data_IF_367964067641
#
_entry.id   IF_367964067641
#
_cell.length_a   1.000
_cell.length_b   1.000
_cell.length_c   1.000
_cell.angle_alpha   90.00
_cell.angle_beta   90.00
_cell.angle_gamma   90.00
#
_symmetry.space_group_name_H-M   'P 1'
#
loop_
_entity.id
_entity.type
_entity.pdbx_description
1 polymer ?
#
# COMPACT_ATOMS: atom_id res chain seq x y z
N UNK A 1 -21.81 39.12 20.61
CA UNK A 1 -21.97 37.79 20.46
C UNK A 1 -20.66 37.51 19.63
N UNK A 2 -19.35 37.25 19.73
CA UNK A 2 -18.43 37.27 18.68
C UNK A 2 -18.71 35.66 17.91
N UNK A 3 -18.60 35.89 16.96
CA UNK A 3 -18.14 34.27 16.08
C UNK A 3 -17.25 33.43 17.09
N UNK A 4 -17.69 32.06 17.33
CA UNK A 4 -17.34 31.19 17.88
C UNK A 4 -16.00 30.90 17.44
N UNK A 5 -15.12 30.79 18.01
CA UNK A 5 -13.57 29.63 17.97
C UNK A 5 -14.04 28.44 18.12
N UNK A 6 -14.40 27.71 16.72
CA UNK A 6 -14.18 26.75 16.45
C UNK A 6 -12.99 25.74 16.49
N UNK A 7 -12.41 25.02 17.83
CA UNK A 7 -11.97 24.72 18.35
C UNK A 7 -11.55 23.12 17.46
N UNK A 8 -10.93 23.40 16.87
CA UNK A 8 -10.04 22.81 15.81
C UNK A 8 -9.04 21.30 16.34
N UNK A 9 -9.98 20.46 16.79
CA UNK A 9 -9.60 18.88 17.25
C UNK A 9 -8.74 18.69 15.83
N UNK A 10 -7.64 18.00 16.15
CA UNK A 10 -6.49 17.90 15.43
C UNK A 10 -6.94 16.75 14.97
N UNK A 11 -6.81 16.08 13.84
CA UNK A 11 -7.01 14.72 13.35
C UNK A 11 -6.37 13.42 14.08
N UNK A 12 -5.21 14.00 14.08
CA UNK A 12 -4.92 12.86 15.42
C UNK A 12 -5.63 12.62 16.60
N UNK A 13 -6.21 13.80 17.22
CA UNK A 13 -7.20 13.31 18.59
C UNK A 13 -8.17 12.81 18.09
N UNK A 14 -8.47 13.12 16.98
CA UNK A 14 -9.94 11.93 16.66
C UNK A 14 -9.72 10.46 16.02
N UNK A 15 -8.63 10.45 16.34
CA UNK A 15 -8.17 8.87 15.70
C UNK A 15 -8.26 8.93 14.56
N UNK A 16 -8.04 9.68 14.03
CA UNK A 16 -8.03 9.15 12.14
C UNK A 16 -6.94 8.71 11.56
N UNK A 17 -6.64 7.72 10.89
CA UNK A 17 -5.93 6.81 9.97
C UNK A 17 -6.62 6.56 8.57
N UNK A 18 -4.88 6.51 8.18
CA UNK A 18 -5.37 6.14 6.53
C UNK A 18 -5.36 4.46 6.61
N UNK A 19 -6.31 4.12 6.19
CA UNK A 19 -6.62 2.47 6.40
C UNK A 19 -6.28 1.53 5.14
N UNK A 20 -6.30 2.03 3.92
CA UNK A 20 -6.07 1.67 2.82
C UNK A 20 -5.71 2.62 1.13
N UNK A 21 -5.00 1.80 0.71
CA UNK A 21 -4.36 2.73 -0.85
C UNK A 21 -4.73 1.66 -2.06
N UNK A 22 -5.81 2.52 -2.56
CA UNK A 22 -6.53 1.56 -3.52
C UNK A 22 -5.29 1.71 -4.96
N UNK A 23 -5.34 0.77 -6.23
CA UNK A 23 -5.11 0.84 -7.44
C UNK A 23 -6.08 0.40 -8.24
N UNK A 24 -6.40 1.16 -9.35
CA UNK A 24 -6.64 0.26 -10.36
C UNK A 24 -6.14 -0.64 -11.42
N UNK A 25 -6.39 -1.63 -11.45
CA UNK A 25 -5.36 -2.47 -12.30
C UNK A 25 -6.25 -3.34 -13.00
N UNK A 26 -5.73 -3.93 -14.60
CA UNK A 26 -6.16 -4.61 -15.37
C UNK A 26 -6.07 -5.72 -15.02
N UNK A 27 -5.29 -6.62 -14.53
CA UNK A 27 -5.06 -7.66 -13.92
C UNK A 27 -4.49 -7.91 -12.38
N UNK A 28 -5.33 -8.24 -11.25
CA UNK A 28 -4.76 -8.57 -9.50
C UNK A 28 -3.97 -9.60 -9.58
N UNK A 29 -3.99 -10.63 -10.47
CA UNK A 29 -3.44 -12.21 -9.83
C UNK A 29 -1.87 -11.86 -9.76
N UNK A 30 -1.19 -11.90 -10.86
CA UNK A 30 -0.03 -11.29 -11.22
C UNK A 30 0.56 -10.67 -10.15
N UNK A 31 0.02 -9.28 -9.63
CA UNK A 31 -0.04 -8.51 -8.88
C UNK A 31 0.14 -8.93 -7.31
N UNK A 32 -0.69 -9.75 -7.39
CA UNK A 32 -1.27 -10.30 -5.61
C UNK A 32 0.05 -11.40 -5.69
N UNK A 33 0.58 -12.17 -6.54
CA UNK A 33 1.92 -13.35 -6.72
C UNK A 33 2.59 -12.52 -6.37
N UNK A 34 2.91 -11.07 -6.93
CA UNK A 34 4.17 -10.20 -6.80
C UNK A 34 4.24 -9.75 -5.53
N UNK A 35 3.36 -9.15 -5.34
CA UNK A 35 3.56 -8.63 -3.66
C UNK A 35 3.80 -9.66 -2.33
N UNK A 36 2.82 -10.89 -2.71
CA UNK A 36 2.97 -12.40 -1.43
C UNK A 36 4.45 -12.90 -2.00
N UNK A 37 5.03 -12.87 -2.90
CA UNK A 37 5.94 -13.78 -3.00
C UNK A 37 7.33 -13.04 -2.81
N UNK A 38 7.44 -11.43 -3.81
CA UNK A 38 8.52 -10.62 -3.13
C UNK A 38 8.21 -9.67 -1.91
N UNK A 39 7.54 -9.30 -0.99
CA UNK A 39 7.39 -8.67 -0.12
C UNK A 39 6.84 -9.05 1.14
N UNK A 40 6.07 -10.58 1.08
CA UNK A 40 5.57 -11.13 2.23
C UNK A 40 4.01 -10.78 2.86
N UNK A 41 3.58 -9.96 1.61
CA UNK A 41 1.90 -9.81 2.01
C UNK A 41 1.26 -10.94 1.54
N UNK A 42 0.01 -10.73 2.79
CA UNK A 42 -0.70 -11.79 2.83
C UNK A 42 -2.47 -11.13 2.12
N UNK A 43 -3.14 -12.11 1.55
CA UNK A 43 -4.27 -11.94 0.89
C UNK A 43 -5.16 -11.54 2.07
N UNK A 44 -6.52 -10.63 1.91
CA UNK A 44 -6.91 -10.21 3.31
C UNK A 44 -8.40 -10.66 2.93
N UNK A 45 -9.19 -11.53 3.62
CA UNK A 45 -10.45 -11.74 3.15
C UNK A 45 -11.37 -10.47 3.50
N UNK A 46 -11.89 -10.11 2.61
CA UNK A 46 -12.85 -8.48 3.23
C UNK A 46 -14.49 -9.04 2.36
N UNK A 47 -15.20 -8.77 3.34
CA UNK A 47 -16.95 -8.49 2.35
C UNK A 47 -16.63 -7.45 1.56
N UNK A 48 -17.20 -7.41 0.15
CA UNK A 48 -17.14 -6.21 0.00
C UNK A 48 -18.75 -6.41 -0.37
N UNK A 49 -19.36 -5.25 -1.11
CA UNK A 49 -20.91 -4.92 -1.35
C UNK A 49 -20.90 -5.64 -2.57
N UNK A 50 -21.76 -5.90 -3.24
CA UNK A 50 -22.15 -5.82 -4.84
C UNK A 50 -21.86 -4.91 -5.41
N UNK A 51 -20.46 -4.89 -5.90
CA UNK A 51 -19.69 -3.85 -6.86
C UNK A 51 -19.40 -4.64 -7.84
N UNK A 52 -20.16 -3.20 -9.30
CA UNK A 52 -19.62 -4.09 -11.05
C UNK A 52 -18.54 -4.73 -11.02
N UNK A 53 -17.46 -4.29 -9.99
CA UNK A 53 -15.88 -4.21 -10.45
C UNK A 53 -15.66 -5.09 -8.95
N UNK A 54 -14.74 -6.06 -9.20
CA UNK A 54 -13.93 -6.85 -7.95
C UNK A 54 -12.60 -6.13 -7.66
N UNK A 55 -12.63 -6.67 -5.84
CA UNK A 55 -12.19 -6.24 -5.38
C UNK A 55 -10.81 -6.95 -4.85
N UNK A 56 -9.60 -6.96 -4.73
CA UNK A 56 -8.77 -8.08 -3.99
C UNK A 56 -7.70 -6.97 -2.94
N UNK A 57 -8.04 -7.68 -1.70
CA UNK A 57 -6.93 -6.64 -0.84
C UNK A 57 -5.92 -7.55 0.06
N UNK A 58 -4.63 -6.72 -0.07
CA UNK A 58 -3.54 -7.15 0.26
C UNK A 58 -3.01 -6.25 1.47
N UNK A 59 -2.04 -6.89 2.67
CA UNK A 59 -1.50 -6.34 3.94
C UNK A 59 -0.50 -6.99 4.72
N UNK A 60 0.12 -6.52 5.31
CA UNK A 60 0.82 -6.89 6.35
C UNK A 60 -0.41 -7.45 7.49
N UNK A 61 -0.10 -8.71 8.05
CA UNK A 61 -1.31 -9.20 9.11
C UNK A 61 -0.22 -9.49 10.42
N UNK A 62 0.67 -8.95 10.48
CA UNK A 62 1.27 -8.29 11.87
C UNK A 62 2.08 -6.92 11.71
N UNK A 63 1.73 -6.45 13.23
CA UNK A 63 2.12 -4.95 12.80
C UNK A 63 3.09 -4.71 13.80
N UNK A 64 4.06 -3.84 13.59
CA UNK A 64 5.38 -3.67 14.29
C UNK A 64 5.01 -1.92 14.28
N UNK A 65 6.56 -1.72 15.69
CA UNK A 65 6.17 -0.26 15.81
C UNK A 65 7.60 -0.02 15.64
N UNK A 66 7.75 1.14 15.13
CA UNK A 66 9.07 1.94 14.89
C UNK A 66 10.42 1.47 15.00
N UNK A 67 10.38 1.11 16.05
CA UNK A 67 11.86 -0.07 16.18
C UNK A 67 11.55 -1.45 15.84
N UNK A 68 10.84 -1.85 15.30
CA UNK A 68 10.21 -3.40 14.54
C UNK A 68 10.15 -4.14 15.37
N UNK A 69 9.59 -4.33 16.80
CA UNK A 69 9.35 -4.79 17.58
C UNK A 69 7.40 -5.18 17.39
N UNK A 70 6.88 -6.26 17.44
CA UNK A 70 5.81 -6.52 17.28
C UNK A 70 4.50 -5.80 18.17
N UNK A 71 3.96 -4.92 17.56
CA UNK A 71 3.21 -4.31 18.03
C UNK A 71 2.14 -4.63 18.73
N UNK A 72 1.00 -4.21 20.09
CA UNK A 72 0.16 -5.19 20.55
C UNK A 72 -1.03 -5.12 19.63
N UNK A 73 -1.93 -6.44 19.67
CA UNK A 73 -2.82 -6.56 18.78
C UNK A 73 -4.17 -5.06 18.89
N UNK A 74 -4.06 -4.94 19.96
CA UNK A 74 -4.76 -3.17 20.16
C UNK A 74 -4.70 -2.48 19.30
N UNK A 75 -3.49 -2.65 18.66
CA UNK A 75 -3.14 -1.48 17.75
C UNK A 75 -4.06 -1.79 16.61
N UNK A 76 -4.71 -0.66 15.63
CA UNK A 76 -5.28 -0.98 14.48
C UNK A 76 -4.54 -1.68 13.50
N UNK A 77 -5.55 -2.74 12.55
CA UNK A 77 -5.07 -3.05 11.41
C UNK A 77 -3.86 -2.26 10.59
N UNK A 78 -3.21 -3.17 10.08
CA UNK A 78 -2.28 -2.24 9.26
C UNK A 78 -2.90 -1.14 8.27
N UNK A 79 -2.19 -0.82 7.33
CA UNK A 79 -2.78 0.10 5.74
C UNK A 79 -3.07 -1.54 4.68
N UNK A 80 -3.71 -1.66 4.35
CA UNK A 80 -3.88 -2.18 3.32
C UNK A 80 -3.57 -1.84 1.73
N UNK A 81 -3.35 -2.56 0.58
CA UNK A 81 -3.54 -2.14 -0.51
C UNK A 81 -4.63 -3.19 -1.03
N UNK A 82 -5.26 -2.18 -2.04
CA UNK A 82 -6.82 -2.61 -2.66
C UNK A 82 -6.20 -2.83 -4.38
N UNK A 83 -6.12 -3.53 -5.05
CA UNK A 83 -6.44 -3.95 -6.26
C UNK A 83 -8.29 -3.65 -6.74
N UNK A 84 -8.87 -2.73 -7.35
CA UNK A 84 -9.92 -2.66 -8.12
C UNK A 84 -9.51 -3.26 -9.91
N UNK A 85 -10.69 -4.12 -9.90
CA UNK A 85 -10.09 -4.76 -11.52
C UNK A 85 -11.66 -4.91 -11.74
N UNK A 86 -11.86 -5.18 -13.27
CA UNK A 86 -13.19 -6.03 -13.85
C UNK A 86 -12.23 -7.71 -14.65
N UNK A 87 -13.22 -8.17 -14.84
CA UNK A 87 -13.34 -9.36 -15.60
C UNK A 87 -13.09 -9.11 -17.31
N UNK A 88 -13.57 -7.87 -17.41
CA UNK A 88 -13.30 -7.44 -19.08
C UNK A 88 -12.38 -7.90 -19.73
N UNK A 89 -12.04 -8.69 -20.78
CA UNK A 89 -11.10 -8.70 -21.77
C UNK A 89 -11.09 -7.40 -22.53
N UNK A 90 -12.44 -6.66 -22.58
CA UNK A 90 -12.28 -5.51 -23.36
C UNK A 90 -11.96 -3.74 -23.05
N UNK A 91 -11.17 -4.10 -21.49
CA UNK A 91 -10.74 -2.94 -21.14
C UNK A 91 -9.54 -2.71 -21.89
N UNK A 92 -9.52 -1.48 -22.69
CA UNK A 92 -8.42 -1.11 -23.10
C UNK A 92 -7.09 -0.47 -21.70
N UNK A 93 -6.20 -1.31 -22.06
CA UNK A 93 -5.50 -0.79 -21.01
C UNK A 93 -4.96 0.79 -20.70
N UNK A 94 -5.46 1.64 -20.47
CA UNK A 94 -4.88 2.96 -20.37
C UNK A 94 -4.11 2.99 -19.29
N UNK A 95 -2.40 3.19 -19.58
CA UNK A 95 -1.32 3.16 -18.50
C UNK A 95 -1.67 4.76 -17.87
N UNK A 96 -2.10 4.88 -16.76
CA UNK A 96 -1.81 6.23 -15.51
C UNK A 96 -0.55 6.49 -16.19
N UNK A 97 -0.11 7.67 -16.37
CA UNK A 97 1.11 8.34 -16.57
C UNK A 97 1.67 8.46 -14.86
N UNK A 98 2.43 7.56 -14.47
CA UNK A 98 2.73 7.81 -13.32
C UNK A 98 4.20 8.59 -13.44
N UNK A 99 5.03 8.95 -12.18
CA UNK A 99 6.31 9.84 -11.96
C UNK A 99 6.04 10.82 -11.06
N UNK A 100 7.18 10.89 -10.89
CA UNK A 100 7.69 12.31 -9.60
C UNK A 100 7.11 13.41 -9.75
N UNK A 101 6.67 13.78 -11.24
CA UNK A 101 5.91 15.12 -11.79
C UNK A 101 4.32 14.95 -12.11
N UNK A 102 3.94 13.59 -11.89
CA UNK A 102 2.42 13.16 -12.24
C UNK A 102 1.62 12.81 -10.95
N UNK A 103 0.28 12.43 -11.03
CA UNK A 103 -0.63 12.42 -9.59
C UNK A 103 -0.21 11.45 -8.81
N UNK A 104 0.36 10.17 -9.46
CA UNK A 104 0.82 9.37 -8.78
C UNK A 104 1.93 8.80 -9.24
N UNK A 105 2.74 8.86 -7.85
CA UNK A 105 4.41 7.99 -7.93
C UNK A 105 4.30 6.79 -7.36
N UNK A 106 4.33 6.89 -6.39
CA UNK A 106 4.91 5.29 -5.53
C UNK A 106 4.52 4.81 -4.42
N UNK A 107 4.49 3.45 -3.97
CA UNK A 107 3.88 2.87 -2.79
C UNK A 107 5.54 2.94 -1.83
N UNK A 108 5.71 3.38 -0.72
CA UNK A 108 6.48 2.94 0.21
C UNK A 108 6.49 1.69 0.87
N UNK A 109 7.33 1.38 1.32
CA UNK A 109 7.49 0.06 2.61
C UNK A 109 8.63 0.44 3.35
N UNK A 110 8.62 0.23 4.68
CA UNK A 110 9.14 0.31 5.72
C UNK A 110 9.56 -0.85 5.82
N UNK A 111 10.68 -1.02 5.95
CA UNK A 111 11.84 -2.25 6.67
C UNK A 111 12.99 -1.68 7.73
N UNK A 112 13.57 -2.77 8.72
CA UNK A 112 14.75 -2.59 9.34
C UNK A 112 15.79 -2.28 8.17
N UNK A 113 16.27 -3.13 7.15
CA UNK A 113 17.38 -3.39 6.33
C UNK A 113 17.14 -2.71 5.02
N UNK A 114 17.38 -2.06 4.55
CA UNK A 114 17.06 -1.46 2.68
C UNK A 114 18.38 -2.07 1.89
N UNK A 115 19.49 -2.49 2.41
CA UNK A 115 20.69 -3.09 2.05
C UNK A 115 20.32 -4.23 1.88
N UNK A 116 19.87 -4.93 2.98
CA UNK A 116 19.63 -6.73 2.37
C UNK A 116 18.33 -6.97 1.74
N UNK A 117 17.23 -6.10 1.87
CA UNK A 117 16.58 -6.01 0.93
C UNK A 117 16.20 -5.60 -0.51
N UNK A 118 17.21 -4.72 -0.46
CA UNK A 118 17.85 -4.94 -2.00
C UNK A 118 18.12 -6.39 -2.70
N UNK A 119 19.27 -6.35 -1.56
CA UNK A 119 20.02 -7.91 -2.48
C UNK A 119 19.21 -9.25 -2.41
N UNK A 120 18.24 -9.14 -1.52
CA UNK A 120 17.28 -10.13 -1.96
C UNK A 120 16.13 -9.92 -2.76
N UNK A 121 15.91 -8.97 -3.56
CA UNK A 121 14.98 -8.25 -4.36
C UNK A 121 15.79 -8.69 -5.39
N UNK A 122 17.35 -7.83 -6.07
CA UNK A 122 18.14 -8.42 -7.07
C UNK A 122 18.01 -9.62 -7.19
N UNK A 123 18.71 -10.69 -6.41
CA UNK A 123 18.51 -11.93 -6.43
C UNK A 123 17.27 -12.90 -7.56
N UNK A 124 16.39 -12.24 -6.96
CA UNK A 124 14.93 -12.87 -7.56
C UNK A 124 14.71 -11.70 -9.12
N UNK A 125 15.71 -11.76 -9.32
CA UNK A 125 15.75 -10.61 -10.49
C UNK A 125 14.64 -10.04 -10.77
N UNK A 126 14.12 -9.06 -9.97
CA UNK A 126 13.23 -8.18 -10.19
C UNK A 126 14.05 -7.03 -10.85
N UNK A 127 12.93 -6.52 -11.93
CA UNK A 127 13.25 -5.20 -12.52
C UNK A 127 13.33 -4.03 -12.03
N UNK A 128 14.02 -3.63 -12.28
CA UNK A 128 14.31 -2.36 -11.14
C UNK A 128 14.82 -1.26 -11.62
N UNK A 129 13.76 -0.62 -12.01
CA UNK A 129 13.85 0.61 -13.61
C UNK A 129 14.72 1.41 -13.19
N UNK A 130 15.05 2.04 -11.61
CA UNK A 130 15.88 2.99 -10.86
C UNK A 130 16.68 2.37 -9.76
N UNK A 131 17.81 2.87 -9.38
CA UNK A 131 19.16 2.26 -8.40
C UNK A 131 17.86 2.91 -7.05
N UNK A 132 17.68 4.11 -7.03
CA UNK A 132 17.24 5.00 -6.54
C UNK A 132 15.96 4.58 -5.69
N UNK A 133 14.91 3.62 -6.31
CA UNK A 133 13.96 2.77 -5.44
C UNK A 133 14.38 1.68 -4.56
N UNK A 134 15.84 1.80 -3.60
CA UNK A 134 16.04 1.30 -3.01
C UNK A 134 17.10 1.89 -2.39
N UNK A 135 17.09 3.21 -2.54
CA UNK A 135 17.49 4.26 -1.69
C UNK A 135 16.77 4.49 0.13
N UNK A 136 17.20 4.86 1.00
CA UNK A 136 16.51 5.18 1.96
C UNK A 136 15.86 6.72 2.11
N UNK A 137 14.76 6.51 1.99
CA UNK A 137 14.12 7.79 1.78
C UNK A 137 13.76 8.56 3.09
N UNK A 138 14.20 8.26 4.54
CA UNK A 138 14.48 8.28 5.32
C UNK A 138 13.88 9.95 6.10
N UNK A 139 12.79 9.25 7.18
CA UNK A 139 12.64 11.01 8.04
C UNK A 139 13.16 10.78 9.33
#
# INVERSE_FOLDING_TARGET
MSASEKSFISATKMGLKLTHKILRVKNSRELIKFYVNNFGMEEVKISTPSLSYKVSVLGYTTNYDKNFNKAPDTLPSPTLLEFHYNDSSTITSSFVNCGASKVYWKIGITLHDVGYARKILQSKQMNVIDASQFEDIGV
#
